data_IF_057128335667
#
_entry.id   IF_057128335667
#
_cell.length_a   1.000
_cell.length_b   1.000
_cell.length_c   1.000
_cell.angle_alpha   90.00
_cell.angle_beta   90.00
_cell.angle_gamma   90.00
#
_symmetry.space_group_name_H-M   'P 1'
#
loop_
_entity.id
_entity.type
_entity.pdbx_description
1 polymer ?
#
# COMPACT_ATOMS: atom_id res chain seq x y z
N UNK A 1 13.95 -4.59 -10.37
CA UNK A 1 13.72 -6.18 -9.58
C UNK A 1 14.21 -6.08 -8.54
N UNK A 2 15.93 -5.32 -8.49
CA UNK A 2 16.40 -5.28 -7.26
C UNK A 2 15.54 -4.57 -6.35
N UNK A 3 15.21 -3.30 -6.20
CA UNK A 3 14.48 -2.44 -5.54
C UNK A 3 13.24 -3.33 -5.06
N UNK A 4 12.74 -4.08 -5.69
CA UNK A 4 11.42 -5.08 -5.02
C UNK A 4 12.07 -5.93 -3.50
N UNK A 5 13.54 -6.51 -4.41
CA UNK A 5 13.66 -7.49 -3.34
C UNK A 5 14.40 -6.68 -2.01
N UNK A 6 14.55 -5.26 -1.81
CA UNK A 6 14.88 -4.42 -0.83
C UNK A 6 13.74 -4.13 0.15
N UNK A 7 12.68 -4.79 -0.70
CA UNK A 7 11.32 -3.84 0.35
C UNK A 7 11.29 -5.02 2.09
N UNK A 8 10.95 -3.96 2.59
CA UNK A 8 10.48 -5.04 3.65
C UNK A 8 9.12 -6.24 3.83
N UNK A 9 9.33 -6.96 5.00
CA UNK A 9 8.46 -7.54 4.79
C UNK A 9 7.33 -6.88 5.85
N UNK A 10 6.32 -6.78 5.32
CA UNK A 10 5.22 -7.75 4.40
C UNK A 10 5.07 -7.19 3.09
N UNK A 11 5.57 -6.30 2.79
CA UNK A 11 5.78 -5.45 1.41
C UNK A 11 6.75 -6.31 0.46
N UNK A 12 7.59 -7.15 0.73
CA UNK A 12 7.84 -8.05 -0.03
C UNK A 12 7.16 -9.02 -0.78
N UNK A 13 6.84 -9.47 0.13
CA UNK A 13 6.03 -10.89 -0.46
C UNK A 13 4.49 -10.60 -1.19
N UNK A 14 3.98 -9.40 -0.73
CA UNK A 14 2.88 -9.04 -1.06
C UNK A 14 3.15 -8.34 -2.73
N UNK A 15 4.09 -7.45 -2.95
CA UNK A 15 4.89 -7.31 -4.28
C UNK A 15 5.18 -8.05 -5.24
N UNK A 16 6.00 -9.36 -4.84
CA UNK A 16 6.46 -10.23 -5.20
C UNK A 16 5.26 -11.16 -6.09
N UNK A 17 4.41 -11.65 -4.95
CA UNK A 17 3.58 -13.04 -4.92
C UNK A 17 1.94 -12.57 -5.58
N UNK A 18 1.58 -10.88 -5.10
CA UNK A 18 0.03 -10.70 -4.99
C UNK A 18 -0.25 -9.35 -6.23
N UNK A 19 0.67 -8.77 -6.68
CA UNK A 19 0.23 -7.60 -7.78
C UNK A 19 1.67 -7.73 -8.73
N UNK A 20 1.64 -7.26 -9.51
CA UNK A 20 1.53 -6.90 -11.03
C UNK A 20 3.02 -5.45 -10.90
N UNK A 21 3.95 -5.73 -11.06
CA UNK A 21 4.85 -4.27 -11.18
C UNK A 21 4.66 -4.69 -12.80
N UNK A 22 4.49 -3.24 -13.33
CA UNK A 22 4.54 -2.57 -14.13
C UNK A 22 5.51 -0.82 -14.42
N UNK A 23 6.48 -0.90 -15.23
CA UNK A 23 7.28 -0.07 -15.48
C UNK A 23 6.23 0.72 -16.60
N UNK A 24 5.61 2.19 -16.49
CA UNK A 24 5.22 2.81 -17.55
C UNK A 24 4.18 3.72 -16.50
N UNK A 25 3.53 4.42 -17.91
CA UNK A 25 2.86 5.80 -17.25
C UNK A 25 0.95 4.85 -16.59
N UNK A 26 1.01 4.80 -15.94
CA UNK A 26 -1.07 5.05 -15.62
C UNK A 26 -1.71 5.40 -16.78
N UNK A 27 -2.65 4.64 -17.43
CA UNK A 27 -3.70 5.81 -17.91
C UNK A 27 -4.32 6.68 -17.48
N UNK A 28 -4.63 6.11 -16.46
CA UNK A 28 -5.89 6.90 -15.99
C UNK A 28 -5.07 8.36 -15.11
N UNK A 29 -4.07 7.84 -14.35
CA UNK A 29 -3.43 8.80 -13.75
C UNK A 29 -2.66 9.57 -14.83
N UNK A 30 -2.05 9.45 -15.67
CA UNK A 30 -1.63 10.17 -16.76
C UNK A 30 -3.07 10.74 -17.22
N UNK A 31 -4.13 9.99 -17.29
CA UNK A 31 -5.46 10.95 -18.16
C UNK A 31 -5.78 11.96 -16.75
N UNK A 32 -5.77 11.61 -15.57
CA UNK A 32 -6.16 12.64 -14.37
C UNK A 32 -5.43 14.04 -14.12
N UNK A 33 -3.72 13.12 -14.43
CA UNK A 33 -2.90 14.55 -13.93
C UNK A 33 -2.39 14.92 -15.08
N UNK A 34 -2.86 15.17 -16.27
CA UNK A 34 -2.00 15.74 -17.21
C UNK A 34 -0.76 15.25 -17.52
N UNK A 35 -0.15 14.19 -16.64
CA UNK A 35 1.44 14.45 -16.70
C UNK A 35 1.50 12.59 -16.83
N UNK A 36 2.65 12.21 -16.53
CA UNK A 36 2.98 10.30 -15.98
C UNK A 36 3.35 10.86 -14.36
N UNK A 37 2.48 10.35 -13.83
CA UNK A 37 2.95 10.75 -12.13
C UNK A 37 4.53 9.46 -11.79
N UNK A 38 5.05 9.63 -10.87
CA UNK A 38 5.61 8.77 -10.33
C UNK A 38 5.52 7.20 -9.80
N UNK A 39 4.64 7.42 -9.36
CA UNK A 39 3.62 5.84 -9.33
C UNK A 39 2.43 6.07 -8.96
N UNK A 40 1.66 4.51 -9.13
CA UNK A 40 0.22 4.27 -8.69
C UNK A 40 0.36 3.21 -8.40
N UNK A 41 -0.72 2.90 -7.68
CA UNK A 41 -0.81 1.31 -7.10
C UNK A 41 -2.60 1.69 -7.64
N UNK A 42 -3.24 0.39 -8.39
CA UNK A 42 -4.34 0.15 -9.38
C UNK A 42 -5.14 -1.07 -9.03
N UNK A 43 -5.91 -1.26 -8.11
CA UNK A 43 -6.59 -2.57 -7.19
C UNK A 43 -7.42 -2.92 -8.62
N UNK A 44 -7.95 -2.13 -9.23
CA UNK A 44 -9.16 -2.65 -10.77
C UNK A 44 -8.81 -1.92 -11.54
N UNK A 45 -7.80 -1.41 -11.99
CA UNK A 45 -7.44 -1.76 -13.29
C UNK A 45 -8.58 -0.82 -14.29
N UNK A 46 -8.12 0.87 -13.97
CA UNK A 46 -8.42 1.83 -14.71
C UNK A 46 -8.25 1.99 -15.97
N UNK A 47 -8.45 2.39 -16.97
CA UNK A 47 -8.11 3.13 -18.21
C UNK A 47 -8.23 4.41 -18.28
N UNK A 48 -7.63 5.53 -19.07
CA UNK A 48 -7.98 6.33 -19.77
C UNK A 48 -9.21 6.93 -19.43
N UNK A 49 -10.57 6.61 -19.17
CA UNK A 49 -11.68 6.90 -19.57
C UNK A 49 -12.30 6.66 -17.74
N UNK A 50 -11.50 6.09 -17.38
CA UNK A 50 -11.87 5.79 -15.43
C UNK A 50 -12.85 4.11 -15.40
N UNK A 51 -12.90 3.44 -16.91
CA UNK A 51 -13.49 2.37 -16.83
C UNK A 51 -12.54 1.41 -16.08
N UNK A 52 -13.28 0.38 -15.13
CA UNK A 52 -11.56 -0.56 -14.74
C UNK A 52 -12.36 -1.83 -14.89
N UNK A 53 -12.13 -3.22 -14.68
CA UNK A 53 -11.71 -4.19 -14.82
C UNK A 53 -10.45 -5.21 -15.66
N UNK A 54 -9.83 -3.98 -16.33
CA UNK A 54 -8.74 -4.39 -17.40
C UNK A 54 -7.78 -5.11 -16.44
N UNK A 55 -7.11 -5.95 -17.50
CA UNK A 55 -5.89 -7.23 -17.02
C UNK A 55 -5.07 -6.73 -16.03
N UNK A 56 -4.46 -5.34 -15.86
CA UNK A 56 -3.74 -4.82 -15.06
C UNK A 56 -4.28 -4.56 -13.08
N UNK A 57 -5.54 -5.27 -13.27
CA UNK A 57 -5.83 -4.84 -11.97
C UNK A 57 -5.13 -5.75 -10.61
N UNK A 58 -4.76 -4.88 -9.78
CA UNK A 58 -3.67 -5.31 -8.79
C UNK A 58 -2.21 -4.99 -9.38
N UNK A 59 -1.78 -3.74 -9.80
CA UNK A 59 -1.10 -3.54 -9.87
C UNK A 59 -0.20 -1.93 -9.66
N UNK A 60 0.64 -2.28 -9.58
CA UNK A 60 2.05 -1.03 -9.38
C UNK A 60 2.55 -0.72 -10.36
N UNK A 61 2.52 0.74 -10.53
CA UNK A 61 3.00 1.15 -11.86
C UNK A 61 4.06 2.11 -11.73
N UNK A 62 5.57 1.88 -11.50
CA UNK A 62 6.63 3.33 -11.58
C UNK A 62 6.63 3.34 -13.13
N UNK A 63 6.54 5.31 -13.51
CA UNK A 63 7.14 5.74 -14.62
C UNK A 63 8.50 5.62 -14.76
N UNK A 64 9.38 6.02 -15.16
CA UNK A 64 10.22 6.19 -15.87
C UNK A 64 10.94 7.82 -15.10
N UNK A 65 9.95 8.54 -15.45
CA UNK A 65 10.04 9.62 -13.94
C UNK A 65 10.02 9.17 -12.80
N UNK A 66 9.53 8.49 -12.06
CA UNK A 66 9.83 7.50 -11.00
C UNK A 66 11.44 6.98 -10.94
N UNK A 67 11.24 6.04 -11.58
CA UNK A 67 12.97 5.63 -11.99
C UNK A 67 14.06 6.41 -11.77
N UNK A 68 13.73 7.50 -12.43
CA UNK A 68 14.93 8.37 -12.24
C UNK A 68 15.27 9.40 -11.00
N UNK A 69 14.19 9.74 -10.75
CA UNK A 69 13.55 10.39 -9.53
C UNK A 69 15.21 10.17 -8.56
N UNK A 70 15.88 9.32 -8.42
CA UNK A 70 16.55 8.90 -7.15
C UNK A 70 15.60 8.61 -5.62
N UNK A 71 14.48 8.32 -6.36
CA UNK A 71 13.64 8.38 -4.59
C UNK A 71 12.57 6.61 -5.17
N UNK A 72 13.16 6.23 -5.94
CA UNK A 72 12.63 4.82 -6.34
C UNK A 72 12.25 3.77 -5.09
N UNK A 73 12.73 3.62 -4.34
CA UNK A 73 12.84 2.93 -3.25
C UNK A 73 11.68 3.28 -2.56
N UNK A 74 11.02 4.88 -2.61
CA UNK A 74 10.69 5.27 -1.73
C UNK A 74 9.35 5.68 -2.12
N UNK A 75 8.97 5.65 -3.42
CA UNK A 75 7.86 5.74 -4.49
C UNK A 75 7.65 3.87 -4.16
N UNK A 76 7.92 3.29 -4.20
CA UNK A 76 7.47 1.75 -4.16
C UNK A 76 7.31 1.34 -2.98
N UNK A 77 7.82 1.75 -1.81
CA UNK A 77 7.11 1.90 -0.50
C UNK A 77 6.08 2.45 -0.02
N UNK A 78 5.76 3.38 -0.55
CA UNK A 78 4.27 4.26 -0.91
C UNK A 78 3.42 3.23 -1.48
N UNK A 79 3.67 2.90 -2.80
CA UNK A 79 3.11 1.86 -3.43
C UNK A 79 2.62 0.50 -3.28
N UNK A 80 3.61 0.33 -2.62
CA UNK A 80 3.37 -1.32 -1.71
C UNK A 80 2.77 -1.20 -0.74
N UNK A 81 2.81 -0.12 0.49
CA UNK A 81 1.82 0.22 1.15
C UNK A 81 -0.11 0.63 1.11
N UNK A 82 -0.35 0.66 0.20
CA UNK A 82 -1.79 0.80 -0.60
C UNK A 82 -2.07 -0.54 -1.41
N UNK A 83 -0.89 -1.25 -1.77
CA UNK A 83 -1.55 -2.32 -2.12
C UNK A 83 -1.55 -3.25 -0.58
N UNK A 84 -0.64 -3.14 0.41
CA UNK A 84 -0.87 -3.93 1.82
C UNK A 84 -2.10 -3.40 2.18
N UNK A 85 -2.68 -1.89 2.23
CA UNK A 85 -3.76 -1.60 2.75
C UNK A 85 -5.09 -2.18 2.52
N UNK A 86 -5.15 -2.45 0.45
CA UNK A 86 -6.17 -3.07 0.08
C UNK A 86 -6.33 -4.41 0.26
N UNK A 87 -5.42 -5.06 -0.13
CA UNK A 87 -4.70 -6.93 0.50
C UNK A 87 -4.75 -6.99 1.81
N UNK A 88 -4.88 -6.52 2.87
CA UNK A 88 -4.94 -7.15 3.82
C UNK A 88 -5.53 -6.45 4.90
N UNK A 89 -4.92 -5.00 5.47
CA UNK A 89 -5.82 -4.18 6.20
C UNK A 89 -7.32 -4.06 5.68
N UNK A 90 -8.00 -4.23 4.49
CA UNK A 90 -9.22 -4.13 4.54
C UNK A 90 -10.03 -5.30 4.44
N UNK A 91 -9.23 -6.46 5.10
CA UNK A 91 -9.55 -7.90 5.21
C UNK A 91 -9.35 -8.36 6.26
N UNK A 92 -8.52 -7.47 7.20
CA UNK A 92 -8.01 -7.66 8.60
C UNK A 92 -9.33 -6.78 9.39
N UNK A 93 -9.94 -7.81 10.44
CA UNK A 93 -11.38 -7.47 11.16
C UNK A 93 -10.68 -7.18 12.44
N UNK A 94 -11.42 -6.00 13.31
CA UNK A 94 -11.26 -6.06 14.76
C UNK A 94 -12.79 -6.45 15.21
N UNK A 95 -12.71 -6.90 16.61
CA UNK A 95 -14.29 -7.39 17.45
C UNK A 95 -15.53 -6.60 16.97
N UNK A 96 -15.21 -5.25 16.91
CA UNK A 96 -16.44 -4.12 16.55
C UNK A 96 -16.85 -4.59 14.61
N UNK A 97 -16.10 -5.54 13.99
CA UNK A 97 -16.60 -5.32 12.64
C UNK A 97 -16.08 -4.32 11.39
N UNK A 98 -14.86 -3.69 12.25
CA UNK A 98 -14.16 -2.40 11.46
C UNK A 98 -13.35 -2.91 11.11
N UNK A 99 -12.29 -2.73 9.76
CA UNK A 99 -11.88 -3.34 9.23
C UNK A 99 -10.29 -2.27 10.02
N UNK A 100 -9.24 -2.83 9.72
CA UNK A 100 -7.58 -2.36 10.27
C UNK A 100 -7.61 -1.04 9.48
N UNK A 101 -8.06 -1.34 7.83
CA UNK A 101 -7.90 0.02 6.86
C UNK A 101 -8.28 1.16 7.18
N UNK A 102 -9.92 0.77 7.57
CA UNK A 102 -11.01 2.36 8.21
C UNK A 102 -10.08 2.99 9.45
N UNK A 103 -9.51 1.74 10.41
CA UNK A 103 -9.40 2.22 11.62
C UNK A 103 -7.72 2.92 11.21
N UNK A 104 -7.15 2.49 10.38
CA UNK A 104 -5.62 3.30 9.65
C UNK A 104 -6.24 4.89 9.34
N UNK A 105 -6.70 5.05 8.60
CA UNK A 105 -7.66 6.05 8.29
C UNK A 105 -7.90 7.01 8.93
N UNK A 106 -8.94 6.76 10.09
CA UNK A 106 -9.23 7.21 10.79
C UNK A 106 -7.76 7.69 11.98
N UNK A 107 -7.00 7.73 12.01
CA UNK A 107 -5.83 7.63 12.76
C UNK A 107 -4.98 8.75 11.86
N UNK A 108 -4.55 8.29 10.60
CA UNK A 108 -3.88 8.92 9.57
C UNK A 108 -4.04 9.92 8.63
N UNK A 109 -5.51 10.16 8.68
CA UNK A 109 -5.96 11.04 7.98
C UNK A 109 -7.03 10.40 6.30
N UNK A 110 -5.90 9.78 5.96
CA UNK A 110 -6.90 9.00 4.66
C UNK A 110 -5.72 8.03 3.90
N UNK A 111 -6.04 6.79 3.40
CA UNK A 111 -5.07 6.40 2.52
C UNK A 111 -3.67 7.45 2.02
N UNK A 112 -3.36 8.07 1.74
CA UNK A 112 -2.66 8.65 0.91
C UNK A 112 -1.44 9.16 2.45
N UNK A 113 -1.86 9.12 3.41
CA UNK A 113 -1.33 9.83 4.74
C UNK A 113 -1.05 8.44 5.47
N UNK A 114 -1.83 7.50 5.51
CA UNK A 114 -1.35 6.29 5.71
C UNK A 114 -0.14 5.34 5.02
N UNK A 115 -0.23 5.70 3.60
CA UNK A 115 0.60 5.11 2.80
C UNK A 115 2.40 5.89 3.18
N UNK A 116 2.19 7.13 3.06
CA UNK A 116 3.27 7.94 3.76
C UNK A 116 3.97 7.61 5.19
N UNK A 117 2.97 7.35 5.81
CA UNK A 117 3.43 6.83 7.55
C UNK A 117 4.10 5.36 7.93
N UNK A 118 3.44 4.82 6.16
CA UNK A 118 4.58 3.36 6.36
C UNK A 118 5.90 3.57 5.22
N UNK A 119 5.73 4.72 4.60
CA UNK A 119 7.62 5.25 3.94
C UNK A 119 8.12 5.48 5.40
N UNK A 120 7.77 6.25 6.12
CA UNK A 120 8.34 6.77 7.59
C UNK A 120 8.87 5.29 8.75
N UNK A 121 7.65 5.09 8.96
CA UNK A 121 7.66 3.44 9.65
C UNK A 121 9.36 2.55 9.44
N UNK A 122 9.10 2.23 7.79
CA UNK A 122 10.45 1.25 7.02
C UNK A 122 11.40 2.60 6.90
N UNK A 123 11.78 3.71 7.16
CA UNK A 123 13.06 4.36 7.22
C UNK A 123 13.12 5.01 5.93
N UNK A 124 12.18 4.97 5.10
CA UNK A 124 12.16 6.08 4.22
C UNK A 124 11.87 7.54 4.41
N UNK A 125 12.25 8.52 3.38
CA UNK A 125 12.36 9.80 4.02
C UNK A 125 11.83 10.85 2.43
N UNK A 126 10.96 9.96 1.91
CA UNK A 126 10.40 11.30 0.71
C UNK A 126 8.87 10.44 0.72
N UNK A 127 7.83 11.66 1.31
CA UNK A 127 6.12 11.60 0.90
C UNK A 127 5.57 12.55 0.34
N UNK A 128 4.80 12.00 0.02
CA UNK A 128 3.89 13.22 -0.70
C UNK A 128 2.84 14.61 0.02
N UNK A 129 2.45 13.44 1.01
CA UNK A 129 1.16 14.42 1.86
C UNK A 129 2.11 14.84 2.87
N UNK A 130 2.63 13.87 3.96
CA UNK A 130 2.69 13.92 5.41
C UNK A 130 4.20 14.77 5.49
N UNK A 131 4.47 16.19 5.18
CA UNK A 131 5.22 17.34 5.88
C UNK A 131 5.90 16.48 7.31
N UNK A 132 5.79 15.69 7.89
CA UNK A 132 6.95 15.70 9.38
C UNK A 132 7.99 15.08 8.71
N UNK A 133 9.13 15.74 9.86
CA UNK A 133 10.78 15.00 9.62
C UNK A 133 10.76 13.52 10.12
N UNK A 134 10.10 13.38 11.11
CA UNK A 134 9.48 11.44 11.51
C UNK A 134 8.09 11.12 12.04
N UNK A 135 7.97 9.67 11.39
CA UNK A 135 6.78 9.64 12.24
C UNK A 135 7.24 9.52 14.17
N UNK A 136 6.16 9.87 14.72
CA UNK A 136 6.03 9.53 16.14
C UNK A 136 6.29 7.72 16.93
N UNK A 137 7.21 8.27 18.13
CA UNK A 137 6.90 6.89 18.69
C UNK A 137 5.68 5.68 18.90
N UNK A 138 4.70 6.44 18.72
CA UNK A 138 3.34 6.09 19.21
C UNK A 138 2.87 5.87 18.29
N UNK A 139 2.90 6.85 17.12
CA UNK A 139 2.38 5.67 15.74
C UNK A 139 3.32 4.57 15.21
N UNK A 140 4.20 4.68 15.00
CA UNK A 140 5.54 3.33 15.06
C UNK A 140 4.89 2.70 16.15
N UNK A 141 4.48 2.40 16.81
CA UNK A 141 4.13 1.17 17.91
C UNK A 141 3.01 0.86 17.48
N UNK A 142 1.73 1.65 16.74
CA UNK A 142 0.60 1.43 16.60
C UNK A 142 0.60 0.76 15.36
N UNK A 143 1.58 0.81 14.22
CA UNK A 143 1.81 0.48 12.74
C UNK A 143 2.42 -0.88 13.38
N UNK A 144 3.55 -1.19 13.75
CA UNK A 144 4.13 -1.99 14.35
C UNK A 144 2.73 -3.71 14.82
N UNK A 145 2.22 -2.90 15.67
CA UNK A 145 1.06 -3.66 16.54
C UNK A 145 0.10 -4.04 15.23
N UNK A 146 -0.57 -3.00 14.34
CA UNK A 146 -1.53 -3.71 13.59
C UNK A 146 -0.82 -4.80 12.96
N UNK A 147 0.34 -4.66 11.90
CA UNK A 147 1.11 -5.21 11.12
C UNK A 147 0.97 -6.85 11.57
N UNK A 148 1.41 -7.03 13.30
CA UNK A 148 1.65 -8.01 13.86
C UNK A 148 0.27 -8.93 13.90
N UNK A 149 -0.64 -8.28 14.43
CA UNK A 149 -2.12 -8.61 14.30
C UNK A 149 -2.75 -8.59 13.24
N UNK A 150 -2.54 -8.60 11.64
CA UNK A 150 -2.86 -8.51 10.94
C UNK A 150 -2.66 -9.69 10.28
N UNK A 151 -1.13 -10.01 10.51
CA UNK A 151 -0.41 -11.15 9.62
C UNK A 151 -0.88 -12.34 10.50
N UNK A 152 -1.10 -12.18 11.80
CA UNK A 152 -1.54 -13.69 12.69
C UNK A 152 -3.17 -13.63 12.65
N UNK A 153 -3.93 -12.81 12.03
CA UNK A 153 -5.47 -13.03 12.02
C UNK A 153 -5.86 -13.28 10.03
N UNK A 154 -4.40 -12.67 9.79
CA UNK A 154 -5.32 -13.66 7.96
C UNK A 154 -4.54 -14.80 8.33
N UNK A 155 -3.71 -15.51 8.85
CA UNK A 155 -2.71 -16.98 8.80
C UNK A 155 -3.71 -17.17 9.98
N UNK A 156 -4.89 -16.78 10.54
CA UNK A 156 -5.73 -17.37 11.41
C UNK A 156 -7.27 -17.46 11.26
N UNK A 157 -7.20 -16.82 9.86
CA UNK A 157 -8.62 -16.45 9.79
C UNK A 157 -9.90 -17.68 9.36
N UNK A 158 -8.91 -19.07 8.57
CA UNK A 158 -10.19 -20.23 8.49
C UNK A 158 -10.29 -20.83 9.52
N UNK A 159 -9.53 -20.49 10.72
CA UNK A 159 -9.70 -21.66 11.89
C UNK A 159 -10.56 -20.34 13.07
N UNK A 160 -10.37 -19.54 12.73
CA UNK A 160 -11.31 -18.18 13.57
C UNK A 160 -12.76 -18.43 13.35
N UNK A 161 -13.04 -18.50 11.77
CA UNK A 161 -14.26 -18.60 11.52
C UNK A 161 -15.08 -19.59 11.56
N UNK A 162 -14.35 -21.11 11.74
CA UNK A 162 -14.79 -22.00 11.59
C UNK A 162 -15.09 -21.87 13.20
N UNK A 163 -14.46 -21.66 14.55
CA UNK A 163 -14.54 -21.85 15.76
C UNK A 163 -15.28 -20.87 16.49
N UNK A 164 -15.56 -19.61 16.00
CA UNK A 164 -16.26 -18.33 16.77
C UNK A 164 -17.34 -18.35 16.00
N UNK A 165 -17.69 -19.12 14.57
CA UNK A 165 -18.61 -18.37 13.68
C UNK A 165 -18.63 -17.61 13.22
N UNK A 166 -17.44 -16.41 12.79
CA UNK A 166 -17.28 -15.10 12.12
C UNK A 166 -17.24 -15.39 10.48
#
# INVERSE_FOLDING_TARGET
DLAIYQLPEPFRSIVKDEVKVINGCHPYGEALFERCVYGVFDPVGYDAEGDYGNEWANSIWISDRGISSGRLKDILLHEAAHAYSYLKLQHCMLDTGVSFRDTAHKRFGNEEYLADAFVYYFGGKWTNYYQLENLSIEDSNWIRDMITYCDWYIENKEFLEKTLGR
#
